data_IF_700697564818
#
_entry.id   IF_700697564818
#
_cell.length_a   1.000
_cell.length_b   1.000
_cell.length_c   1.000
_cell.angle_alpha   90.00
_cell.angle_beta   90.00
_cell.angle_gamma   90.00
#
_symmetry.space_group_name_H-M   'P 1'
#
loop_
_entity.id
_entity.type
_entity.pdbx_description
1 polymer ?
#
# COMPACT_ATOMS: atom_id res chain seq x y z
N UNK A 1 12.30 22.83 -9.20
CA UNK A 1 12.47 21.33 -8.36
C UNK A 1 10.92 21.93 -7.49
N UNK A 2 10.70 22.24 -6.59
CA UNK A 2 9.44 22.65 -5.66
C UNK A 2 7.91 22.14 -6.69
N UNK A 3 8.01 22.38 -7.96
CA UNK A 3 6.91 22.20 -8.65
C UNK A 3 6.49 20.77 -8.91
N UNK A 4 7.69 20.18 -8.78
CA UNK A 4 7.49 18.90 -9.78
C UNK A 4 7.54 17.79 -8.34
N UNK A 5 7.67 18.23 -7.06
CA UNK A 5 7.94 17.65 -5.97
C UNK A 5 6.21 17.66 -5.42
N UNK A 6 5.92 19.15 -5.30
CA UNK A 6 4.34 19.15 -5.07
C UNK A 6 3.00 18.70 -5.72
N UNK A 7 3.48 18.31 -7.01
CA UNK A 7 2.98 17.58 -8.14
C UNK A 7 2.73 15.94 -8.22
N UNK A 8 3.86 15.50 -7.40
CA UNK A 8 3.91 14.22 -7.27
C UNK A 8 3.25 13.77 -6.17
N UNK A 9 3.18 14.42 -4.98
CA UNK A 9 2.84 14.41 -4.02
C UNK A 9 1.22 14.37 -3.62
N UNK A 10 0.28 15.27 -4.72
CA UNK A 10 -1.13 15.77 -4.79
C UNK A 10 -1.38 14.55 -5.37
N UNK A 11 -0.45 13.96 -6.56
CA UNK A 11 -0.87 12.61 -7.47
C UNK A 11 -0.58 11.44 -6.37
N UNK A 12 0.22 11.25 -5.65
CA UNK A 12 0.23 9.94 -4.73
C UNK A 12 -1.18 10.06 -3.41
N UNK A 13 -1.41 11.10 -2.80
CA UNK A 13 -2.26 11.85 -2.05
C UNK A 13 -3.44 10.90 -2.71
N UNK A 14 -3.53 11.82 -4.09
CA UNK A 14 -5.28 11.15 -4.95
C UNK A 14 -5.12 9.33 -5.01
N UNK A 15 -4.01 8.86 -5.38
CA UNK A 15 -3.95 7.64 -5.45
C UNK A 15 -4.46 6.69 -4.13
N UNK A 16 -3.78 6.91 -2.71
CA UNK A 16 -4.09 7.02 -1.48
C UNK A 16 -5.45 6.99 -1.37
N UNK A 17 -5.94 7.99 -1.38
CA UNK A 17 -6.99 8.86 -0.72
C UNK A 17 -8.31 7.69 -1.49
N UNK A 18 -8.04 7.63 -3.24
CA UNK A 18 -8.79 6.77 -3.79
C UNK A 18 -8.97 5.05 -3.41
N UNK A 19 -7.38 4.94 -2.96
CA UNK A 19 -7.56 3.16 -2.46
C UNK A 19 -8.28 3.14 -1.11
N UNK A 20 -7.79 4.15 -0.40
CA UNK A 20 -8.68 3.67 1.02
C UNK A 20 -10.68 3.83 1.03
N UNK A 21 -11.20 4.57 0.08
CA UNK A 21 -12.42 4.22 -0.38
C UNK A 21 -12.83 3.30 -0.92
N UNK A 22 -12.00 3.02 -1.83
CA UNK A 22 -12.28 1.51 -2.55
C UNK A 22 -12.42 0.50 -1.38
N UNK A 23 -11.38 0.32 -0.73
CA UNK A 23 -11.11 -0.45 0.49
C UNK A 23 -12.61 -0.43 1.28
N UNK A 24 -12.67 0.63 1.35
CA UNK A 24 -13.69 1.04 2.45
C UNK A 24 -15.13 0.41 1.77
N UNK A 25 -15.03 0.09 0.88
CA UNK A 25 -16.32 0.39 -0.21
C UNK A 25 -16.12 -1.63 -0.23
N UNK A 26 -15.41 -1.92 -0.43
CA UNK A 26 -15.05 -3.63 -0.19
C UNK A 26 -15.42 -4.28 0.84
N UNK A 27 -14.74 -3.59 1.73
CA UNK A 27 -15.42 -4.06 3.59
C UNK A 27 -16.80 -4.47 3.85
N UNK A 28 -17.47 -3.46 3.00
CA UNK A 28 -18.77 -3.01 3.34
C UNK A 28 -19.95 -4.01 2.49
N UNK A 29 -19.14 -4.75 1.11
CA UNK A 29 -19.71 -5.32 0.07
C UNK A 29 -19.61 -6.69 1.24
N UNK A 30 -18.12 -7.11 1.21
CA UNK A 30 -18.11 -8.27 2.17
C UNK A 30 -19.20 -8.32 3.27
N UNK A 31 -19.72 -7.07 4.38
CA UNK A 31 -20.31 -7.58 4.79
C UNK A 31 -21.74 -8.06 4.63
N UNK A 32 -22.59 -7.07 3.81
CA UNK A 32 -23.27 -7.65 2.71
C UNK A 32 -23.60 -8.84 2.41
N UNK A 33 -22.47 -9.44 1.50
CA UNK A 33 -22.60 -10.55 1.09
C UNK A 33 -22.58 -11.86 2.50
N UNK A 34 -21.53 -11.52 3.63
CA UNK A 34 -21.98 -12.54 4.72
C UNK A 34 -23.31 -12.27 5.06
N UNK A 35 -24.11 -11.14 5.22
CA UNK A 35 -25.49 -11.18 5.97
C UNK A 35 -26.30 -11.99 4.48
N UNK A 36 -25.71 -11.50 3.25
CA UNK A 36 -27.19 -12.17 2.23
C UNK A 36 -26.85 -13.93 2.40
N UNK A 37 -25.85 -14.30 2.85
CA UNK A 37 -25.57 -15.63 3.32
C UNK A 37 -26.20 -16.19 4.11
N UNK A 38 -26.17 -15.26 5.17
CA UNK A 38 -26.78 -15.61 6.66
C UNK A 38 -28.17 -16.03 6.55
N UNK A 39 -28.96 -14.63 5.74
CA UNK A 39 -30.03 -15.35 5.58
C UNK A 39 -30.74 -16.18 4.40
N UNK A 40 -29.79 -16.97 3.93
CA UNK A 40 -29.91 -17.94 2.60
C UNK A 40 -30.31 -17.26 1.37
N UNK A 41 -30.35 -15.94 0.87
CA UNK A 41 -30.79 -15.06 -0.09
C UNK A 41 -29.84 -15.11 -1.25
N UNK A 42 -28.70 -16.01 -1.01
CA UNK A 42 -27.62 -16.37 -2.18
C UNK A 42 -26.01 -15.94 -1.36
N UNK A 43 -25.17 -15.85 -2.52
CA UNK A 43 -24.06 -14.88 -2.55
C UNK A 43 -23.74 -14.08 -3.79
N UNK A 44 -22.81 -12.88 -3.72
CA UNK A 44 -22.43 -12.74 -4.77
C UNK A 44 -20.72 -12.68 -5.30
N UNK A 45 -20.32 -14.23 -6.20
CA UNK A 45 -19.50 -15.09 -6.69
C UNK A 45 -18.39 -13.82 -6.76
N UNK A 46 -18.70 -12.79 -8.02
CA UNK A 46 -18.00 -12.01 -8.05
C UNK A 46 -16.84 -11.27 -7.24
N UNK A 47 -17.48 -11.15 -5.79
CA UNK A 47 -17.10 -10.00 -5.09
C UNK A 47 -15.88 -10.47 -4.50
N UNK A 48 -15.08 -11.84 -4.49
CA UNK A 48 -14.31 -12.48 -3.66
C UNK A 48 -12.88 -12.36 -5.33
N UNK A 49 -13.36 -12.21 -6.15
CA UNK A 49 -12.52 -11.57 -7.82
C UNK A 49 -12.30 -10.23 -7.73
N UNK A 50 -13.25 -9.55 -7.26
CA UNK A 50 -13.39 -8.31 -7.77
C UNK A 50 -12.08 -7.69 -5.91
N UNK A 51 -12.55 -8.18 -4.93
CA UNK A 51 -11.86 -7.42 -3.88
C UNK A 51 -10.04 -8.16 -3.84
N UNK A 52 -9.98 -9.24 -4.40
CA UNK A 52 -8.46 -9.55 -4.57
C UNK A 52 -7.74 -9.17 -6.03
N UNK A 53 -8.44 -8.77 -6.83
CA UNK A 53 -7.47 -7.77 -7.76
C UNK A 53 -7.31 -6.33 -7.03
N UNK A 54 -8.72 -5.65 -6.70
CA UNK A 54 -8.48 -4.30 -5.99
C UNK A 54 -7.30 -3.78 -5.06
N UNK A 55 -7.31 -5.41 -4.06
CA UNK A 55 -6.36 -5.13 -3.21
C UNK A 55 -5.06 -4.96 -3.47
N UNK A 56 -5.35 -6.31 -3.97
CA UNK A 56 -3.44 -6.08 -5.34
C UNK A 56 -3.33 -4.79 -5.68
N UNK A 57 -3.95 -4.59 -6.94
CA UNK A 57 -3.74 -3.14 -7.46
C UNK A 57 -3.42 -1.86 -6.68
N UNK A 58 -4.25 -1.97 -5.46
CA UNK A 58 -4.42 -0.97 -4.90
C UNK A 58 -2.85 -1.18 -3.58
N UNK A 59 -2.82 -2.07 -3.13
CA UNK A 59 -1.49 -1.91 -2.25
C UNK A 59 -0.47 -1.42 -2.94
N UNK A 60 0.04 -1.31 -4.46
CA UNK A 60 0.90 -1.27 -5.40
C UNK A 60 0.87 0.64 -5.12
N UNK A 61 -0.32 1.01 -5.31
CA UNK A 61 -0.59 2.62 -5.78
C UNK A 61 -0.48 3.29 -4.39
N UNK A 62 -0.77 2.76 -3.34
CA UNK A 62 -0.66 3.11 -2.00
C UNK A 62 0.23 3.34 -1.10
N UNK A 63 1.40 1.85 -1.42
CA UNK A 63 2.78 1.80 -1.03
C UNK A 63 3.69 2.55 -1.02
N UNK A 64 4.01 3.41 -2.19
CA UNK A 64 4.81 4.62 -1.89
C UNK A 64 4.49 6.42 -1.86
N UNK A 65 3.06 5.79 -1.21
CA UNK A 65 2.64 7.36 -0.37
C UNK A 65 3.22 6.95 1.21
N UNK A 66 2.77 5.42 1.56
CA UNK A 66 2.78 5.37 2.74
C UNK A 66 4.75 5.07 3.16
N UNK A 67 5.18 4.71 2.42
CA UNK A 67 6.58 4.50 2.27
C UNK A 67 7.47 6.14 2.30
N UNK A 68 6.90 7.09 1.90
CA UNK A 68 6.96 8.67 1.83
C UNK A 68 6.53 8.94 3.18
N UNK A 69 5.32 8.84 3.59
CA UNK A 69 5.23 9.55 5.06
C UNK A 69 5.76 8.95 6.05
N UNK A 70 6.78 8.03 5.60
CA UNK A 70 7.88 7.89 6.72
C UNK A 70 6.97 6.85 8.11
N UNK A 71 5.96 6.54 8.17
CA UNK A 71 5.47 5.89 9.16
C UNK A 71 5.56 4.74 8.82
N UNK A 72 6.56 3.86 8.54
CA UNK A 72 5.91 2.32 8.65
C UNK A 72 6.46 2.52 10.16
N UNK A 73 6.14 1.61 11.08
CA UNK A 73 6.14 1.01 12.23
C UNK A 73 7.93 0.98 12.51
N UNK A 74 8.42 2.03 12.42
CA UNK A 74 9.84 1.68 12.88
C UNK A 74 9.44 1.63 13.85
N UNK A 75 10.30 0.56 14.52
CA UNK A 75 11.34 0.78 16.20
C UNK A 75 11.93 1.48 15.82
N UNK A 76 10.79 2.80 16.52
CA UNK A 76 11.62 4.07 16.82
C UNK A 76 13.04 3.65 17.69
N UNK A 77 12.15 2.47 18.67
CA UNK A 77 12.95 2.87 20.28
C UNK A 77 14.77 2.01 19.66
N UNK A 78 15.01 1.27 18.53
CA UNK A 78 16.58 1.21 18.06
C UNK A 78 17.32 2.41 17.26
N UNK A 79 16.33 3.09 16.87
CA UNK A 79 17.19 4.07 16.20
C UNK A 79 17.46 5.69 17.16
N UNK A 80 16.47 5.76 18.03
CA UNK A 80 16.77 6.66 19.82
C UNK A 80 18.25 6.21 20.11
N UNK A 81 18.51 4.82 19.80
CA UNK A 81 19.56 4.18 20.38
C UNK A 81 20.69 4.02 19.82
N UNK A 82 20.91 4.79 18.40
CA UNK A 82 22.04 4.52 17.31
C UNK A 82 22.68 5.88 17.00
N UNK A 83 24.04 6.31 16.63
CA UNK A 83 24.58 7.40 16.77
C UNK A 83 23.65 7.81 14.50
N UNK A 84 22.92 8.76 14.73
CA UNK A 84 22.60 9.53 13.61
C UNK A 84 23.29 9.52 12.13
N UNK A 85 24.98 8.86 11.84
CA UNK A 85 25.11 8.60 11.00
C UNK A 85 25.03 6.97 10.29
N UNK A 86 24.76 6.10 11.59
CA UNK A 86 24.60 4.71 11.36
C UNK A 86 23.08 4.18 10.83
N UNK A 87 22.34 5.83 11.62
CA UNK A 87 20.89 5.92 11.04
C UNK A 87 20.61 5.72 9.22
N UNK A 88 21.30 6.67 8.98
CA UNK A 88 21.14 6.83 7.62
C UNK A 88 21.57 6.30 6.75
N UNK A 89 22.74 5.39 7.21
CA UNK A 89 22.98 4.09 6.32
C UNK A 89 22.18 2.98 6.51
N UNK A 90 21.86 2.85 7.19
CA UNK A 90 20.54 1.60 7.60
C UNK A 90 19.62 2.04 6.78
N UNK A 91 19.06 3.28 6.54
CA UNK A 91 18.29 3.86 5.41
C UNK A 91 18.31 3.68 4.20
N UNK A 92 19.28 3.86 4.11
CA UNK A 92 20.22 3.70 2.23
C UNK A 92 20.26 2.35 2.49
N UNK A 93 20.76 1.24 3.14
CA UNK A 93 19.91 0.19 2.33
C UNK A 93 19.20 -0.23 2.44
N UNK A 94 18.25 -0.29 3.26
CA UNK A 94 16.84 -0.80 3.02
C UNK A 94 16.19 0.06 1.98
N UNK A 95 16.39 1.02 2.12
CA UNK A 95 15.70 1.57 0.32
C UNK A 95 16.39 0.92 -1.05
N UNK A 96 17.96 0.72 -0.94
CA UNK A 96 18.85 -0.39 -1.68
C UNK A 96 17.90 -1.76 -2.02
N UNK A 97 17.66 -2.21 -0.54
CA UNK A 97 17.08 -3.88 -0.40
C UNK A 97 15.94 -3.37 -1.12
N UNK A 98 15.29 -2.36 -0.41
CA UNK A 98 13.40 -2.19 -1.37
C UNK A 98 13.29 -1.99 -2.80
N UNK A 99 14.37 -1.35 -3.77
CA UNK A 99 14.75 -0.96 -5.00
C UNK A 99 14.98 -2.14 -5.61
N UNK A 100 15.37 -3.33 -4.94
CA UNK A 100 15.99 -4.64 -5.45
C UNK A 100 14.84 -5.60 -5.17
N UNK A 101 14.08 -5.67 -4.50
CA UNK A 101 12.72 -6.14 -4.55
C UNK A 101 11.65 -5.83 -5.44
N UNK A 102 11.48 -4.82 -5.99
CA UNK A 102 11.01 -3.76 -6.70
C UNK A 102 10.90 -4.45 -7.90
N UNK A 103 12.56 -3.86 -8.20
CA UNK A 103 12.77 -4.12 -9.95
C UNK A 103 12.74 -5.74 -10.21
N UNK A 104 12.87 -6.82 -9.10
CA UNK A 104 12.63 -8.11 -9.40
C UNK A 104 10.94 -8.89 -9.46
N UNK A 105 10.29 -7.78 -9.13
CA UNK A 105 8.68 -7.81 -9.28
C UNK A 105 8.45 -6.96 -10.39
N UNK A 106 9.02 -6.32 -10.83
CA UNK A 106 8.75 -5.48 -12.09
C UNK A 106 9.21 -6.33 -13.03
N UNK A 107 10.22 -7.55 -13.22
CA UNK A 107 11.02 -8.19 -13.80
C UNK A 107 9.62 -9.59 -14.41
N UNK A 108 9.10 -9.96 -12.78
CA UNK A 108 8.29 -11.09 -13.10
C UNK A 108 7.07 -10.64 -13.43
N UNK A 109 6.87 -9.21 -13.30
CA UNK A 109 5.30 -9.07 -13.65
C UNK A 109 5.29 -8.31 -15.43
N UNK A 110 6.25 -8.44 -15.38
CA UNK A 110 6.34 -7.86 -17.25
C UNK A 110 6.78 -9.20 -18.01
N UNK A 111 7.06 -10.17 -17.34
CA UNK A 111 7.65 -11.49 -18.37
C UNK A 111 6.22 -12.69 -18.38
#
# INVERSE_FOLDING_TARGET
MAIALAFFEKLLSFFCTLFGLVLGLIIVLICVDVALRDLSLGSLPWLIELSEYLMYAGTFLAAPWVLRQGNHVRVDMLFVALPKRLAVRLEQLVDLIGLGISLVLLYYGSA
#
